data_IF_998398110560
#
_entry.id   IF_998398110560
#
_cell.length_a   1.000
_cell.length_b   1.000
_cell.length_c   1.000
_cell.angle_alpha   90.00
_cell.angle_beta   90.00
_cell.angle_gamma   90.00
#
_symmetry.space_group_name_H-M   'P 1'
#
loop_
_entity.id
_entity.type
_entity.pdbx_description
1 polymer ?
#
# COMPACT_ATOMS: atom_id res chain seq x y z
N UNK A 1 8.14 -16.85 6.43
CA UNK A 1 8.29 -17.31 5.16
C UNK A 1 7.07 -17.89 4.90
N UNK A 2 7.07 -17.88 3.12
CA UNK A 2 5.78 -18.13 3.18
C UNK A 2 4.67 -19.06 3.08
N UNK A 3 5.36 -20.16 3.55
CA UNK A 3 4.86 -21.33 4.22
C UNK A 3 4.56 -20.92 5.77
N UNK A 4 4.78 -20.04 6.90
CA UNK A 4 4.29 -19.59 7.77
C UNK A 4 3.21 -18.49 8.31
N UNK A 5 3.53 -17.32 6.91
CA UNK A 5 2.98 -16.05 7.15
C UNK A 5 1.94 -16.17 5.74
N UNK A 6 0.80 -16.01 6.03
CA UNK A 6 -0.13 -15.96 4.98
C UNK A 6 -0.25 -14.53 4.42
N UNK A 7 -0.09 -13.95 3.80
CA UNK A 7 -0.63 -12.88 3.43
C UNK A 7 -1.99 -13.21 3.15
N UNK A 8 -3.33 -12.88 3.28
CA UNK A 8 -4.61 -13.05 3.06
C UNK A 8 -5.13 -12.23 2.23
N UNK A 9 -5.46 -10.59 2.99
CA UNK A 9 -5.58 -9.55 2.64
C UNK A 9 -4.63 -8.52 2.99
N UNK A 10 -5.15 -7.14 2.07
CA UNK A 10 -4.60 -5.89 2.49
C UNK A 10 -5.83 -4.84 2.95
N UNK A 11 -5.24 -3.88 3.95
CA UNK A 11 -6.60 -2.78 4.67
C UNK A 11 -5.20 -1.76 4.10
N UNK A 12 -5.63 -1.03 3.95
CA UNK A 12 -5.29 0.98 3.89
C UNK A 12 -6.00 1.75 5.20
N UNK A 13 -4.60 2.16 6.11
CA UNK A 13 -5.19 2.84 7.30
C UNK A 13 -5.39 4.49 6.69
N UNK A 14 -7.04 4.95 6.48
CA UNK A 14 -7.21 6.41 6.09
C UNK A 14 -7.21 7.28 7.49
N UNK A 15 -6.70 8.63 7.19
CA UNK A 15 -6.52 9.67 8.08
C UNK A 15 -7.86 10.11 7.47
N UNK A 16 -8.93 10.46 8.75
CA UNK A 16 -10.04 10.63 8.26
C UNK A 16 -10.30 12.23 9.13
N UNK A 17 -10.75 12.89 8.48
CA UNK A 17 -11.63 14.34 9.00
C UNK A 17 -12.79 14.32 8.93
N UNK A 18 -12.99 15.82 9.36
CA UNK A 18 -14.50 16.46 8.91
C UNK A 18 -15.18 16.78 7.52
N UNK A 19 -15.80 16.52 6.77
CA UNK A 19 -15.89 16.36 5.18
C UNK A 19 -15.65 18.06 4.74
N UNK A 20 -16.17 18.70 6.37
CA UNK A 20 -15.66 20.18 5.28
C UNK A 20 -14.44 20.65 5.28
N UNK A 21 -13.70 19.87 6.05
CA UNK A 21 -12.09 20.22 6.18
C UNK A 21 -11.12 20.38 4.82
N UNK A 22 -10.94 21.79 4.64
CA UNK A 22 -10.22 22.27 3.16
C UNK A 22 -9.04 21.15 2.82
N UNK A 23 -8.55 20.77 3.95
CA UNK A 23 -6.80 20.42 3.54
C UNK A 23 -7.30 19.02 3.14
N UNK A 24 -6.64 18.67 1.83
CA UNK A 24 -6.75 17.51 0.97
C UNK A 24 -5.43 16.47 1.47
N UNK A 25 -4.60 16.94 1.74
CA UNK A 25 -3.71 15.67 1.76
C UNK A 25 -2.47 16.69 3.05
N UNK A 26 -1.92 15.09 4.01
CA UNK A 26 -1.13 15.72 4.77
C UNK A 26 0.27 14.46 4.74
N UNK A 27 1.96 15.17 5.03
CA UNK A 27 2.75 14.36 5.40
C UNK A 27 2.38 12.99 6.62
N UNK A 28 3.00 11.60 6.47
CA UNK A 28 3.21 11.04 7.51
C UNK A 28 3.74 11.87 8.52
N UNK A 29 4.74 12.64 8.54
CA UNK A 29 5.49 13.95 9.70
C UNK A 29 4.19 14.68 10.00
N UNK A 30 3.03 15.27 8.86
CA UNK A 30 2.58 16.25 9.72
C UNK A 30 1.23 15.48 10.24
N UNK A 31 1.04 14.09 10.00
CA UNK A 31 0.00 13.49 10.84
C UNK A 31 0.64 12.78 11.95
N UNK A 32 1.63 12.91 12.08
CA UNK A 32 2.59 12.42 13.94
C UNK A 32 2.55 13.51 14.15
N UNK A 33 2.92 14.48 13.45
CA UNK A 33 2.56 15.99 14.75
C UNK A 33 1.43 16.82 15.10
N UNK A 34 0.27 16.23 14.36
CA UNK A 34 -1.05 16.88 14.69
C UNK A 34 -1.33 15.91 15.95
N UNK A 35 -1.13 14.33 15.62
CA UNK A 35 -1.64 13.00 17.07
C UNK A 35 -0.48 13.43 17.92
N UNK A 36 0.75 13.93 17.69
CA UNK A 36 1.41 14.31 19.35
C UNK A 36 0.97 15.48 20.16
N UNK A 37 -0.25 16.28 19.05
CA UNK A 37 -0.23 17.39 19.81
C UNK A 37 0.83 18.60 19.44
N UNK A 38 1.41 18.51 18.75
CA UNK A 38 2.70 19.47 18.43
C UNK A 38 1.82 20.87 17.65
N UNK A 39 1.25 20.13 16.69
CA UNK A 39 0.12 21.04 15.41
C UNK A 39 -1.21 21.12 16.25
N UNK A 40 -1.32 21.99 16.82
CA UNK A 40 -3.16 22.10 17.31
C UNK A 40 -4.22 22.94 16.62
N UNK A 41 -4.11 23.10 15.78
CA UNK A 41 -4.80 24.36 14.83
C UNK A 41 -4.51 24.08 13.19
N UNK A 42 -5.77 24.00 12.60
CA UNK A 42 -5.77 23.23 11.18
C UNK A 42 -5.23 24.36 10.38
N UNK A 43 -4.98 26.04 11.15
CA UNK A 43 -4.92 26.87 9.57
C UNK A 43 -3.10 26.91 9.75
N UNK A 44 -2.55 26.39 10.77
CA UNK A 44 -0.87 25.98 10.41
C UNK A 44 -0.85 25.06 9.32
N UNK A 45 -2.05 24.36 9.15
CA UNK A 45 -1.83 23.37 7.54
C UNK A 45 -2.58 23.95 6.31
N UNK A 46 -2.93 25.05 6.58
CA UNK A 46 -3.88 25.75 5.50
C UNK A 46 -5.60 25.88 5.68
N UNK A 47 -5.80 25.02 6.58
CA UNK A 47 -7.04 25.27 6.95
C UNK A 47 -8.00 25.85 7.80
N UNK A 48 -9.26 26.07 8.52
CA UNK A 48 -9.91 26.78 9.44
C UNK A 48 -9.36 27.28 10.46
N UNK A 49 -9.07 28.41 10.78
CA UNK A 49 -9.10 28.71 12.70
C UNK A 49 -9.42 27.61 13.28
N UNK A 50 -9.35 26.68 13.64
CA UNK A 50 -10.29 25.82 14.48
C UNK A 50 -9.27 24.82 15.11
N UNK A 51 -8.84 24.76 16.20
CA UNK A 51 -8.62 23.71 16.92
C UNK A 51 -8.85 22.21 17.03
N UNK A 52 -7.60 21.44 16.42
CA UNK A 52 -7.71 19.95 16.63
C UNK A 52 -8.35 19.50 17.30
N UNK A 53 -9.01 18.72 16.98
CA UNK A 53 -9.44 17.35 17.92
C UNK A 53 -8.73 16.03 17.63
N UNK A 54 -8.51 15.27 18.28
CA UNK A 54 -7.41 13.62 18.39
C UNK A 54 -8.70 12.75 18.58
N UNK A 55 -8.73 12.07 17.79
CA UNK A 55 -9.93 10.56 18.01
C UNK A 55 -8.73 9.59 17.15
N UNK A 56 -8.60 8.88 18.42
CA UNK A 56 -7.77 7.80 18.85
C UNK A 56 -8.56 6.47 18.75
N UNK A 57 -8.16 4.82 18.29
CA UNK A 57 -8.77 3.88 18.40
C UNK A 57 -7.64 3.34 20.20
N UNK A 58 -8.52 2.78 20.70
CA UNK A 58 -8.13 2.51 22.33
C UNK A 58 -6.56 1.32 22.27
N UNK A 59 -6.41 1.07 23.15
CA UNK A 59 -4.83 -0.04 23.24
C UNK A 59 -4.63 -1.07 23.31
N UNK A 60 -6.15 -1.93 22.79
CA UNK A 60 -6.40 -3.41 22.21
C UNK A 60 -6.79 -3.52 20.59
N UNK A 61 -6.50 -2.22 19.81
CA UNK A 61 -6.61 -2.34 18.84
C UNK A 61 -5.66 -2.14 17.65
N UNK A 62 -5.51 -3.40 16.72
CA UNK A 62 -4.58 -3.58 16.01
C UNK A 62 -4.47 -2.32 14.88
N UNK A 63 -6.04 -1.57 14.89
CA UNK A 63 -5.42 -0.08 13.99
C UNK A 63 -4.73 1.10 14.85
N UNK A 64 -4.76 0.92 16.03
CA UNK A 64 -4.13 1.94 16.23
C UNK A 64 -2.43 1.02 16.80
N UNK A 65 -2.46 -0.03 16.69
CA UNK A 65 -0.97 -0.68 16.71
C UNK A 65 0.18 -0.61 15.40
N UNK A 66 -0.44 -0.63 14.13
CA UNK A 66 -0.37 -0.11 12.98
C UNK A 66 -0.20 1.23 12.99
N UNK A 67 -1.15 2.38 13.20
CA UNK A 67 -1.00 3.45 13.32
C UNK A 67 0.17 3.97 14.15
N UNK A 68 0.44 3.64 14.60
CA UNK A 68 1.90 3.84 15.72
C UNK A 68 2.73 3.38 15.47
N UNK A 69 2.91 2.19 14.96
CA UNK A 69 4.59 1.49 13.94
C UNK A 69 4.24 3.04 13.14
N UNK A 70 3.02 2.87 12.01
CA UNK A 70 3.85 3.32 10.29
C UNK A 70 3.67 5.35 10.85
N UNK A 71 2.99 5.71 11.63
CA UNK A 71 2.92 6.69 12.19
C UNK A 71 3.69 7.96 13.12
N UNK A 72 3.72 7.32 14.19
CA UNK A 72 3.84 7.94 15.41
C UNK A 72 5.65 7.30 15.80
N UNK A 73 6.13 6.27 15.73
CA UNK A 73 7.52 5.57 15.83
C UNK A 73 8.47 5.78 15.05
N UNK A 74 7.21 5.91 13.67
CA UNK A 74 8.56 6.07 12.30
C UNK A 74 8.75 7.78 12.43
N UNK A 75 8.56 8.44 13.28
CA UNK A 75 8.62 9.87 13.22
C UNK A 75 9.22 10.26 15.02
N UNK A 76 9.21 9.35 15.90
CA UNK A 76 9.80 9.55 16.98
C UNK A 76 8.78 9.90 17.96
N UNK A 77 7.94 10.01 17.49
CA UNK A 77 6.34 10.25 18.16
C UNK A 77 5.35 9.43 18.73
N UNK A 78 5.36 9.98 20.10
CA UNK A 78 3.87 9.26 20.99
C UNK A 78 2.28 10.10 20.83
N UNK A 79 1.52 9.26 20.95
CA UNK A 79 0.02 9.63 21.09
C UNK A 79 -0.18 10.78 22.18
N UNK A 80 -0.51 11.82 21.58
CA UNK A 80 -0.99 13.06 23.13
C UNK A 80 -2.29 12.31 23.71
N UNK A 81 -1.81 12.49 25.11
CA UNK A 81 -2.51 12.55 26.17
C UNK A 81 -3.80 13.26 25.99
N UNK A 82 -4.53 14.03 25.57
CA UNK A 82 -5.19 14.88 24.81
C UNK A 82 -6.54 13.76 24.30
N UNK A 83 -6.17 13.14 23.46
CA UNK A 83 -6.60 11.97 22.26
C UNK A 83 -7.51 11.18 22.72
N UNK A 84 -8.96 11.49 22.25
CA UNK A 84 -10.47 10.84 22.65
C UNK A 84 -9.89 9.60 22.29
N UNK A 85 -10.24 8.56 23.04
CA UNK A 85 -10.32 7.23 22.81
C UNK A 85 -11.60 6.19 22.89
N UNK A 86 -11.18 5.62 21.55
CA UNK A 86 -12.20 4.68 21.04
C UNK A 86 -12.08 3.05 21.05
N UNK A 87 -13.61 1.87 21.09
CA UNK A 87 -12.85 0.81 20.80
C UNK A 87 -13.70 0.71 19.74
N UNK A 88 -14.31 1.55 19.27
CA UNK A 88 -15.38 1.09 17.82
C UNK A 88 -14.56 2.32 17.00
N UNK A 89 -14.57 1.72 15.91
CA UNK A 89 -13.80 2.10 14.72
C UNK A 89 -15.07 3.06 14.07
N UNK A 90 -16.24 2.85 13.79
CA UNK A 90 -17.82 3.11 13.51
C UNK A 90 -18.12 4.70 14.57
N UNK A 91 -17.52 4.47 16.09
CA UNK A 91 -18.08 5.61 16.68
C UNK A 91 -17.09 6.24 16.32
N UNK A 92 -15.31 6.33 16.39
CA UNK A 92 -14.44 7.10 15.79
C UNK A 92 -14.54 8.24 14.62
N UNK A 93 -15.72 6.69 13.87
CA UNK A 93 -15.81 7.98 12.33
C UNK A 93 -16.71 8.75 12.55
N UNK A 94 -17.74 8.42 13.10
CA UNK A 94 -19.31 9.47 13.21
C UNK A 94 -18.59 10.34 14.65
N UNK A 95 -17.69 10.12 15.39
CA UNK A 95 -17.19 11.32 16.11
C UNK A 95 -16.45 12.24 15.08
N UNK A 96 -15.80 11.62 14.35
CA UNK A 96 -14.84 12.84 13.53
C UNK A 96 -16.02 13.19 12.15
N UNK A 97 -16.69 12.72 11.68
CA UNK A 97 -17.44 13.09 10.65
C UNK A 97 -18.68 14.59 11.24
N UNK A 98 -18.68 14.66 12.44
CA UNK A 98 -19.73 15.75 13.11
C UNK A 98 -18.85 17.09 13.87
N UNK A 99 -17.20 16.87 13.60
CA UNK A 99 -16.74 17.45 14.19
C UNK A 99 -16.09 18.42 13.49
N UNK A 100 -15.90 19.71 13.19
CA UNK A 100 -15.01 20.41 12.30
C UNK A 100 -13.29 20.37 12.50
N UNK A 101 -13.13 20.52 13.69
CA UNK A 101 -11.71 20.66 13.94
C UNK A 101 -11.43 18.93 14.13
N UNK A 102 -11.83 17.89 14.25
CA UNK A 102 -11.26 16.57 14.59
C UNK A 102 -11.10 15.65 13.63
N UNK A 103 -9.51 15.05 13.98
CA UNK A 103 -8.90 14.01 13.22
C UNK A 103 -8.87 12.94 13.45
N UNK A 104 -8.93 11.90 13.01
CA UNK A 104 -8.81 10.51 13.39
C UNK A 104 -8.16 9.33 12.18
N UNK A 105 -7.87 8.52 12.54
CA UNK A 105 -7.72 7.19 11.68
C UNK A 105 -8.42 5.92 11.84
N UNK A 106 -9.05 5.44 11.17
CA UNK A 106 -9.57 4.23 10.33
C UNK A 106 -9.34 3.46 9.31
N UNK A 107 -9.22 1.61 9.82
CA UNK A 107 -9.49 1.13 8.52
C UNK A 107 -10.54 1.25 7.31
N UNK A 108 -10.05 0.82 6.15
CA UNK A 108 -10.73 1.70 4.91
C UNK A 108 -12.11 1.53 4.56
N UNK A 109 -12.84 0.05 5.26
CA UNK A 109 -14.17 0.04 5.37
C UNK A 109 -15.43 0.82 6.18
N UNK A 110 -14.19 1.43 7.24
CA UNK A 110 -14.90 1.87 8.22
C UNK A 110 -14.86 4.23 8.19
N UNK A 111 -14.56 4.54 7.11
CA UNK A 111 -14.12 5.70 6.61
C UNK A 111 -15.59 6.34 6.79
N UNK A 112 -16.77 5.94 6.79
CA UNK A 112 -18.04 6.31 6.88
C UNK A 112 -18.71 7.16 6.01
N UNK A 113 -18.68 8.29 6.32
CA UNK A 113 -19.10 9.65 6.46
C UNK A 113 -18.24 10.63 5.99
N UNK A 114 -16.88 10.50 7.10
CA UNK A 114 -15.79 11.15 7.27
C UNK A 114 -15.04 11.42 5.72
N UNK A 115 -14.45 12.24 5.81
CA UNK A 115 -13.16 12.85 4.23
C UNK A 115 -12.34 12.02 4.82
N UNK A 116 -11.79 11.15 4.08
CA UNK A 116 -10.25 10.66 3.77
C UNK A 116 -9.44 11.28 3.19
N UNK A 117 -8.02 11.63 3.54
CA UNK A 117 -6.66 12.69 3.24
C UNK A 117 -5.67 11.90 2.72
N UNK A 118 -5.64 12.17 1.69
CA UNK A 118 -4.51 11.82 0.94
C UNK A 118 -3.04 12.02 1.31
N UNK A 119 -2.11 11.28 1.66
CA UNK A 119 -0.92 10.66 2.31
C UNK A 119 0.25 10.92 1.75
N UNK A 120 1.38 11.69 2.13
CA UNK A 120 2.58 11.93 1.01
C UNK A 120 3.60 11.13 2.36
N UNK A 121 4.37 10.57 2.18
CA UNK A 121 5.58 10.03 2.81
C UNK A 121 6.73 10.17 2.27
N UNK A 122 7.29 11.33 2.39
CA UNK A 122 9.23 11.68 1.95
C UNK A 122 8.79 12.42 0.45
N UNK A 123 9.35 12.14 -0.18
CA UNK A 123 9.28 12.72 -1.97
C UNK A 123 8.14 12.36 -2.71
N UNK A 124 7.31 11.22 -1.98
CA UNK A 124 6.08 10.59 -2.69
C UNK A 124 4.54 11.56 -3.38
N UNK A 125 4.35 11.37 -4.03
CA UNK A 125 3.03 12.27 -4.54
C UNK A 125 1.98 12.29 -3.62
N UNK A 126 1.06 12.91 -3.07
CA UNK A 126 -0.17 12.51 -2.37
C UNK A 126 -1.07 11.13 -2.62
N UNK A 127 -1.53 10.68 -1.91
CA UNK A 127 -2.09 9.29 -2.75
C UNK A 127 -2.89 9.15 -1.35
N UNK A 128 -4.48 9.16 -2.41
CA UNK A 128 -5.76 8.53 -1.51
C UNK A 128 -5.85 7.59 -1.30
N UNK A 129 -6.39 6.83 -0.16
CA UNK A 129 -6.80 5.66 0.63
C UNK A 129 -7.55 4.94 -0.52
N UNK A 130 -6.76 4.64 -1.63
CA UNK A 130 -7.74 4.08 -2.62
C UNK A 130 -7.72 2.39 -2.54
N UNK A 131 -8.71 1.38 -2.91
CA UNK A 131 -8.31 0.10 -3.41
C UNK A 131 -7.13 0.04 -4.14
N UNK A 132 -7.28 0.43 -5.37
CA UNK A 132 -5.87 0.52 -6.10
C UNK A 132 -4.57 0.60 -5.49
N UNK A 133 -4.40 1.87 -5.11
CA UNK A 133 -3.18 1.61 -4.17
C UNK A 133 -3.29 1.25 -3.09
N UNK A 134 -3.85 0.85 -2.39
CA UNK A 134 -3.88 -0.51 -1.29
C UNK A 134 -3.54 -0.88 -1.66
N UNK A 135 -3.77 -1.94 -2.68
CA UNK A 135 -3.94 -3.29 -3.34
C UNK A 135 -2.37 -3.59 -3.91
N UNK A 136 -2.03 -2.49 -4.54
CA UNK A 136 -0.31 -2.06 -4.91
C UNK A 136 0.36 -1.83 -3.98
N UNK A 137 0.23 -2.02 -2.51
CA UNK A 137 0.85 -1.38 -1.38
C UNK A 137 1.73 0.05 -1.90
N UNK A 138 1.49 0.82 -2.71
CA UNK A 138 2.10 2.30 -3.13
C UNK A 138 1.11 3.03 -2.06
N UNK A 139 0.18 3.36 -1.45
CA UNK A 139 -0.56 4.24 -0.68
C UNK A 139 0.33 3.71 0.64
N UNK A 140 1.01 5.18 1.21
CA UNK A 140 1.98 4.51 2.36
C UNK A 140 1.54 4.19 3.70
N UNK A 141 0.08 4.34 3.78
CA UNK A 141 -0.49 3.86 4.74
C UNK A 141 -0.92 1.90 4.79
N UNK A 142 -0.62 1.40 4.27
CA UNK A 142 -0.68 0.27 3.63
C UNK A 142 -0.91 -0.99 4.56
N UNK A 143 -1.23 -2.12 4.98
CA UNK A 143 -0.61 -2.86 5.92
C UNK A 143 -1.48 -4.11 5.09
N UNK A 144 -0.76 -5.63 5.63
CA UNK A 144 -0.81 -6.92 5.25
C UNK A 144 -1.47 -7.36 6.73
N UNK A 145 -2.39 -7.85 6.45
CA UNK A 145 -3.50 -8.87 7.26
C UNK A 145 -2.81 -10.13 7.06
N UNK A 146 -2.93 -11.28 7.46
CA UNK A 146 -2.09 -12.26 8.36
C UNK A 146 -2.91 -13.41 8.86
N UNK A 147 -2.64 -14.46 8.18
CA UNK A 147 -2.77 -15.74 8.76
C UNK A 147 -1.68 -16.45 9.34
N UNK A 148 -1.12 -16.94 10.55
CA UNK A 148 -0.38 -17.34 10.91
C UNK A 148 -0.36 -19.19 10.84
N UNK A 149 0.55 -20.28 10.35
CA UNK A 149 0.17 -21.23 10.68
C UNK A 149 1.95 -22.10 10.78
N UNK A 150 1.68 -23.49 11.50
CA UNK A 150 3.25 -24.18 11.19
C UNK A 150 3.50 -24.58 9.85
N UNK A 151 4.78 -24.54 9.27
CA UNK A 151 4.34 -25.20 7.59
C UNK A 151 4.64 -26.37 8.24
N UNK A 152 5.13 -26.91 8.96
CA UNK A 152 5.54 -28.67 9.73
C UNK A 152 4.60 -29.12 10.32
N UNK A 153 4.11 -28.34 11.13
CA UNK A 153 2.49 -28.67 11.55
C UNK A 153 1.24 -28.73 11.31
N UNK A 154 0.73 -28.87 10.03
CA UNK A 154 -0.64 -28.66 9.61
C UNK A 154 -1.20 -30.06 9.29
N UNK A 155 -2.45 -29.49 9.87
CA UNK A 155 -3.56 -30.14 9.70
C UNK A 155 -3.95 -30.53 8.46
N UNK A 156 -4.75 -31.36 7.66
CA UNK A 156 -5.01 -31.28 6.30
C UNK A 156 -5.90 -30.76 6.30
N UNK A 157 -6.99 -30.18 6.93
CA UNK A 157 -8.19 -29.01 7.01
C UNK A 157 -7.40 -27.39 7.69
N UNK A 158 -6.57 -27.68 8.11
CA UNK A 158 -4.88 -26.11 8.22
C UNK A 158 -5.08 -26.34 6.88
N UNK A 159 -4.48 -26.85 5.88
CA UNK A 159 -3.49 -26.74 4.29
C UNK A 159 -5.51 -26.38 3.56
N UNK A 160 -6.33 -27.29 3.55
CA UNK A 160 -7.61 -26.88 3.52
C UNK A 160 -8.40 -25.65 3.29
N UNK A 161 -8.36 -24.86 4.37
CA UNK A 161 -8.35 -23.67 4.66
C UNK A 161 -7.62 -22.61 4.50
N UNK A 162 -5.92 -22.44 4.47
CA UNK A 162 -5.47 -21.62 4.09
C UNK A 162 -5.47 -21.67 2.08
N UNK A 163 -6.12 -23.01 1.78
CA UNK A 163 -6.13 -23.19 0.21
C UNK A 163 -7.35 -22.11 -0.06
N UNK A 164 -8.86 -22.22 0.77
CA UNK A 164 -9.57 -21.66 0.71
C UNK A 164 -9.37 -20.36 0.58
N UNK A 165 -8.92 -19.77 1.11
CA UNK A 165 -8.76 -18.15 2.07
C UNK A 165 -8.10 -17.58 0.53
N UNK A 166 -7.09 -18.58 -0.24
CA UNK A 166 -5.88 -17.57 -0.94
C UNK A 166 -6.85 -18.14 -2.68
N UNK A 167 -8.12 -18.71 -2.47
CA UNK A 167 -8.98 -18.95 -3.61
C UNK A 167 -9.70 -17.75 -3.90
N UNK A 168 -10.20 -17.54 -5.50
CA UNK A 168 -11.21 -16.64 -5.89
C UNK A 168 -12.53 -16.58 -5.12
N UNK A 169 -12.74 -17.59 -4.80
CA UNK A 169 -14.21 -17.56 -3.33
C UNK A 169 -13.76 -17.06 -2.32
N UNK A 170 -12.88 -17.53 -1.24
CA UNK A 170 -12.34 -16.37 -0.34
C UNK A 170 -11.46 -15.46 -0.30
N UNK A 171 -11.31 -14.63 -1.52
CA UNK A 171 -10.95 -13.64 -2.02
C UNK A 171 -11.81 -13.05 -2.14
N UNK A 172 -13.49 -13.25 -2.43
CA UNK A 172 -14.60 -12.45 -2.88
C UNK A 172 -15.22 -12.04 -1.43
N UNK A 173 -14.62 -13.27 -0.31
CA UNK A 173 -15.38 -12.48 0.82
C UNK A 173 -14.27 -11.65 1.53
N UNK A 174 -12.99 -11.60 1.25
CA UNK A 174 -12.41 -10.33 1.77
C UNK A 174 -12.89 -9.23 1.12
N UNK A 175 -13.45 -9.10 -0.36
CA UNK A 175 -13.98 -7.97 -0.71
C UNK A 175 -15.37 -7.26 0.15
N UNK A 176 -15.95 -8.55 0.14
CA UNK A 176 -17.43 -8.08 0.76
C UNK A 176 -17.10 -7.89 2.40
N UNK A 177 -16.22 -8.00 2.91
CA UNK A 177 -15.44 -7.65 4.46
C UNK A 177 -14.97 -6.20 4.25
N UNK A 178 -15.09 -5.97 3.26
CA UNK A 178 -14.69 -4.24 3.17
C UNK A 178 -13.05 -4.10 3.17
N UNK A 179 -12.41 -5.30 3.11
CA UNK A 179 -10.82 -5.22 2.58
C UNK A 179 -10.21 -5.33 1.19
N UNK A 180 -9.03 -5.08 1.10
CA UNK A 180 -8.40 -5.50 -0.20
C UNK A 180 -7.82 -6.52 -0.63
N UNK A 181 -8.88 -7.37 -1.65
CA UNK A 181 -8.66 -8.43 -1.48
C UNK A 181 -7.16 -8.54 -2.77
N UNK A 182 -6.30 -9.74 -3.01
CA UNK A 182 -5.07 -9.72 -3.54
C UNK A 182 -5.70 -10.56 -5.26
N UNK A 183 -6.69 -10.09 -5.87
CA UNK A 183 -7.22 -10.34 -6.76
C UNK A 183 -6.58 -9.20 -8.03
N UNK A 184 -5.86 -9.80 -9.48
CA UNK A 184 -5.08 -9.15 -10.02
C UNK A 184 -6.62 -8.41 -11.12
N UNK A 185 -6.65 -6.81 -10.78
CA UNK A 185 -7.12 -6.28 -11.83
C UNK A 185 -6.16 -5.21 -12.38
N UNK A 186 -6.91 -4.66 -13.82
CA UNK A 186 -5.97 -4.01 -14.83
C UNK A 186 -6.18 -2.12 -14.67
N UNK A 187 -5.74 -1.18 -14.44
CA UNK A 187 -6.10 -0.24 -13.47
C UNK A 187 -5.50 1.06 -14.84
N UNK A 188 -5.94 1.97 -15.10
CA UNK A 188 -5.92 3.00 -16.14
C UNK A 188 -5.07 4.28 -15.06
N UNK A 189 -3.74 4.56 -15.42
CA UNK A 189 -3.03 5.55 -14.56
C UNK A 189 -3.52 6.88 -15.26
N UNK A 190 -3.71 7.77 -13.98
CA UNK A 190 -3.66 9.61 -14.75
C UNK A 190 -2.34 9.75 -15.29
N UNK A 191 -1.84 10.43 -16.64
CA UNK A 191 -0.93 10.49 -16.90
C UNK A 191 -0.65 12.31 -16.60
N UNK A 192 0.67 11.94 -15.34
CA UNK A 192 0.94 13.14 -14.85
C UNK A 192 2.35 13.95 -15.46
N UNK A 193 2.29 15.38 -16.10
CA UNK A 193 3.72 16.10 -16.64
C UNK A 193 4.60 15.32 -16.22
N UNK A 194 5.07 15.61 -14.91
CA UNK A 194 5.97 14.88 -13.74
C UNK A 194 6.59 13.83 -14.02
N UNK A 195 6.03 12.49 -14.58
CA UNK A 195 6.40 11.36 -15.16
C UNK A 195 7.71 11.31 -15.89
N UNK A 196 8.32 10.02 -15.87
CA UNK A 196 9.45 9.94 -17.11
C UNK A 196 8.55 9.48 -18.45
N UNK A 197 9.16 10.48 -19.33
CA UNK A 197 8.18 10.04 -20.64
C UNK A 197 7.97 8.86 -21.12
N UNK A 198 9.16 7.91 -21.23
CA UNK A 198 8.64 6.31 -21.33
C UNK A 198 7.72 6.12 -20.54
N UNK A 199 7.90 6.27 -19.16
CA UNK A 199 6.46 5.87 -18.43
C UNK A 199 4.87 6.79 -18.83
N UNK A 200 5.19 7.69 -19.24
CA UNK A 200 3.87 8.34 -19.54
C UNK A 200 3.50 7.62 -21.13
N UNK A 201 4.69 7.20 -22.00
CA UNK A 201 4.15 6.31 -23.08
C UNK A 201 3.81 4.92 -22.86
N UNK A 202 3.71 4.58 -21.94
CA UNK A 202 3.46 3.34 -21.32
C UNK A 202 2.45 3.17 -20.64
N UNK A 203 2.21 4.27 -19.88
CA UNK A 203 0.54 4.66 -19.21
C UNK A 203 -0.76 4.98 -20.78
N UNK A 204 -0.30 5.71 -21.42
CA UNK A 204 -1.02 5.99 -22.74
C UNK A 204 -1.55 4.24 -23.34
N UNK A 205 -0.77 3.69 -23.81
CA UNK A 205 -0.89 2.02 -24.63
C UNK A 205 -1.42 0.81 -23.81
N UNK A 206 -1.41 1.02 -22.30
CA UNK A 206 -1.10 -0.13 -21.34
C UNK A 206 -1.43 -0.05 -19.93
N UNK A 207 -2.51 -0.84 -19.55
CA UNK A 207 -2.54 -0.71 -17.85
C UNK A 207 -2.09 -1.31 -16.97
N UNK A 208 -1.64 -0.72 -16.05
CA UNK A 208 -1.20 -0.88 -14.99
C UNK A 208 -1.65 -2.13 -14.43
N UNK A 209 -1.45 -2.75 -13.94
CA UNK A 209 -1.77 -4.29 -12.60
C UNK A 209 -1.68 -4.26 -11.47
N UNK A 210 -2.67 -4.42 -10.89
CA UNK A 210 -2.79 -4.11 -8.99
C UNK A 210 -2.24 -5.05 -8.61
N UNK A 211 -0.80 -5.40 -8.90
CA UNK A 211 -0.02 -6.37 -8.21
C UNK A 211 1.71 -5.24 -7.94
N UNK A 212 2.25 -5.26 -7.14
CA UNK A 212 3.82 -4.90 -7.14
C UNK A 212 4.32 -6.20 -6.52
N UNK A 213 5.52 -6.22 -7.12
CA UNK A 213 6.50 -7.70 -6.89
C UNK A 213 7.42 -6.91 -5.68
N UNK A 214 7.82 -7.04 -4.27
CA UNK A 214 8.48 -6.58 -3.14
C UNK A 214 9.82 -7.87 -3.22
N UNK A 215 10.39 -7.57 -2.45
CA UNK A 215 11.46 -8.38 -2.04
C UNK A 215 11.78 -8.20 -0.75
N UNK A 216 11.86 -9.58 -0.52
CA UNK A 216 12.50 -9.69 1.21
C UNK A 216 13.71 -8.95 1.50
N UNK A 217 14.07 -8.42 2.69
CA UNK A 217 15.07 -7.72 3.04
C UNK A 217 16.41 -8.24 2.73
N UNK A 218 17.54 -7.02 2.10
CA UNK A 218 18.68 -7.02 1.99
C UNK A 218 19.03 -8.14 1.05
N UNK A 219 18.13 -9.09 0.28
CA UNK A 219 17.85 -10.05 -0.51
C UNK A 219 17.24 -9.51 -2.06
N UNK A 220 17.52 -10.16 -2.94
CA UNK A 220 16.67 -10.40 -4.30
C UNK A 220 16.17 -11.24 -4.55
N UNK A 221 15.43 -12.06 -3.65
CA UNK A 221 14.49 -12.62 -3.51
C UNK A 221 12.99 -12.33 -3.42
N UNK A 222 12.26 -12.75 -4.00
CA UNK A 222 10.77 -12.17 -3.70
C UNK A 222 10.38 -12.39 -2.37
N UNK A 223 9.40 -11.47 -1.67
CA UNK A 223 9.25 -11.58 -0.01
C UNK A 223 7.74 -12.89 -0.11
N UNK A 224 7.32 -12.89 0.80
CA UNK A 224 6.42 -13.75 1.08
C UNK A 224 4.90 -13.70 0.23
N UNK A 225 4.64 -12.30 0.00
CA UNK A 225 3.36 -12.03 -1.01
C UNK A 225 3.64 -12.50 -2.24
N UNK A 226 4.80 -11.79 -2.94
CA UNK A 226 5.53 -11.85 -4.11
C UNK A 226 5.60 -12.82 -4.61
N UNK A 227 6.08 -13.86 -3.92
CA UNK A 227 6.27 -15.40 -4.31
C UNK A 227 4.49 -16.19 -4.55
N UNK A 228 3.92 -15.44 -3.56
CA UNK A 228 2.09 -16.38 -4.19
C UNK A 228 1.60 -15.30 -5.45
N UNK A 229 2.22 -14.20 -5.47
CA UNK A 229 1.66 -13.29 -6.63
C UNK A 229 1.93 -13.23 -7.97
N UNK A 230 2.82 -14.20 -7.94
CA UNK A 230 3.70 -14.54 -9.29
C UNK A 230 2.98 -16.01 -10.20
N UNK A 231 2.68 -16.68 -9.17
CA UNK A 231 0.82 -17.70 -9.49
C UNK A 231 -0.07 -17.02 -9.89
N UNK A 232 -0.51 -16.11 -9.18
CA UNK A 232 -1.74 -15.10 -9.39
C UNK A 232 -1.35 -14.26 -11.02
N UNK A 233 -0.43 -13.75 -11.34
CA UNK A 233 -0.18 -12.61 -12.36
C UNK A 233 -0.16 -13.61 -13.64
N UNK A 234 0.49 -14.99 -13.41
CA UNK A 234 0.41 -16.32 -14.63
C UNK A 234 -0.93 -16.29 -14.57
N UNK A 235 -2.06 -17.34 -13.65
CA UNK A 235 -3.42 -17.12 -13.76
C UNK A 235 -4.25 -16.33 -14.62
N UNK A 236 -3.77 -15.04 -14.25
CA UNK A 236 -4.67 -13.37 -14.65
C UNK A 236 -3.87 -13.75 -16.33
N UNK A 237 -2.72 -13.36 -17.17
CA UNK A 237 -2.31 -13.25 -17.96
C UNK A 237 -2.78 -14.81 -18.88
N UNK A 238 -2.82 -15.90 -18.52
CA UNK A 238 -3.70 -17.23 -18.62
C UNK A 238 -4.80 -16.63 -19.36
N UNK A 239 -5.56 -16.64 -18.20
CA UNK A 239 -7.27 -16.70 -18.72
C UNK A 239 -7.44 -15.19 -19.64
N UNK A 240 -6.51 -14.61 -20.19
CA UNK A 240 -6.87 -12.99 -20.63
C UNK A 240 -5.82 -13.14 -21.82
N UNK A 241 -5.45 -14.56 -22.14
CA UNK A 241 -4.54 -14.46 -23.50
C UNK A 241 -3.52 -13.88 -23.40
N UNK A 242 -3.00 -13.30 -22.43
CA UNK A 242 -1.88 -12.48 -22.57
C UNK A 242 -0.17 -13.29 -22.51
N UNK A 243 -0.38 -14.26 -22.33
CA UNK A 243 0.94 -15.13 -22.48
C UNK A 243 2.42 -15.05 -23.06
N UNK A 244 2.11 -14.14 -24.10
CA UNK A 244 3.01 -14.37 -25.01
C UNK A 244 3.23 -12.93 -25.45
N UNK A 245 4.60 -11.70 -25.28
CA UNK A 245 5.08 -10.50 -25.25
C UNK A 245 3.16 -9.62 -25.57
N UNK A 246 2.35 -9.37 -24.09
CA UNK A 246 1.92 -8.66 -23.55
C UNK A 246 1.86 -7.41 -22.12
N UNK A 247 2.99 -8.14 -21.34
CA UNK A 247 3.15 -7.75 -20.11
C UNK A 247 4.50 -7.22 -20.13
N UNK A 248 4.77 -6.13 -19.72
CA UNK A 248 5.92 -4.89 -19.61
C UNK A 248 6.46 -5.12 -17.94
N UNK A 249 7.68 -5.35 -17.43
CA UNK A 249 7.63 -5.16 -15.94
C UNK A 249 8.41 -3.91 -16.03
N UNK A 250 8.32 -2.90 -14.96
CA UNK A 250 8.88 -1.45 -14.59
C UNK A 250 9.58 -1.84 -13.19
N UNK A 251 10.91 -2.14 -12.92
CA UNK A 251 11.56 -1.54 -12.14
C UNK A 251 12.06 -0.33 -11.38
N UNK A 252 11.57 -0.66 -9.98
CA UNK A 252 11.94 0.79 -9.45
C UNK A 252 13.04 0.73 -7.88
N UNK A 253 13.50 1.78 -7.24
CA UNK A 253 13.93 1.28 -6.51
C UNK A 253 14.22 2.86 -5.48
N UNK A 254 15.13 1.98 -4.36
CA UNK A 254 15.38 3.50 -2.90
C UNK A 254 17.09 4.59 -4.00
N UNK A 255 16.29 5.53 -3.43
CA UNK A 255 16.97 6.74 -3.51
C UNK A 255 18.92 6.99 -3.20
N UNK A 256 19.60 6.82 -3.78
CA UNK A 256 21.39 6.22 -3.51
C UNK A 256 22.09 7.35 -4.63
N UNK A 257 23.14 7.51 -3.57
CA UNK A 257 24.32 8.44 -4.60
C UNK A 257 24.75 8.27 -6.15
N UNK A 258 24.01 7.20 -6.65
CA UNK A 258 24.79 6.67 -7.97
C UNK A 258 23.36 6.15 -8.65
N UNK A 259 22.57 7.38 -9.39
CA UNK A 259 21.50 7.22 -10.29
C UNK A 259 21.79 6.21 -11.12
N UNK A 260 22.89 5.52 -12.00
CA UNK A 260 23.19 4.43 -12.83
C UNK A 260 22.97 3.07 -12.45
N UNK A 261 23.67 3.46 -11.16
CA UNK A 261 23.74 2.09 -10.70
C UNK A 261 22.20 1.41 -9.53
N UNK A 262 21.69 2.96 -9.66
CA UNK A 262 20.29 2.60 -8.95
C UNK A 262 19.09 2.08 -10.22
N UNK A 263 19.44 2.93 -11.52
CA UNK A 263 19.02 2.01 -12.63
C UNK A 263 18.96 0.70 -12.92
N UNK A 264 20.30 0.01 -12.96
CA UNK A 264 20.70 -1.10 -12.91
C UNK A 264 19.82 -1.91 -12.11
N UNK A 265 20.12 -1.76 -10.83
CA UNK A 265 19.97 -2.47 -9.95
C UNK A 265 17.95 -2.75 -10.05
N UNK A 266 17.46 -1.18 -10.21
CA UNK A 266 16.06 -1.18 -10.48
C UNK A 266 15.63 -2.70 -11.62
N UNK A 267 16.33 -2.68 -12.87
CA UNK A 267 16.46 -3.69 -13.79
C UNK A 267 16.28 -4.78 -13.57
N UNK A 268 17.35 -5.01 -12.42
CA UNK A 268 17.92 -6.48 -12.29
C UNK A 268 16.91 -7.34 -11.34
N UNK A 269 15.87 -6.38 -10.43
CA UNK A 269 14.56 -7.17 -9.90
C UNK A 269 13.20 -7.34 -10.80
N UNK A 270 13.27 -5.79 -11.54
CA UNK A 270 12.28 -6.68 -13.20
C UNK A 270 12.99 -8.16 -13.73
N UNK A 271 14.08 -8.42 -14.04
CA UNK A 271 14.79 -9.63 -14.18
C UNK A 271 14.43 -10.61 -13.54
N UNK A 272 14.29 -10.25 -11.96
CA UNK A 272 14.07 -11.64 -11.46
C UNK A 272 12.46 -12.08 -11.51
N UNK A 273 11.90 -10.94 -11.34
CA UNK A 273 10.77 -11.33 -11.62
C UNK A 273 9.94 -11.71 -12.71
N UNK A 274 10.21 -11.58 -14.14
CA UNK A 274 10.29 -12.48 -15.23
C UNK A 274 11.03 -13.82 -15.49
N UNK A 275 12.33 -13.95 -14.65
CA UNK A 275 12.51 -15.21 -14.27
C UNK A 275 11.55 -16.46 -13.95
N UNK A 276 10.84 -15.82 -12.69
CA UNK A 276 9.84 -16.41 -12.23
C UNK A 276 8.61 -16.44 -13.07
N UNK A 277 8.08 -16.16 -13.87
CA UNK A 277 7.15 -16.18 -14.94
C UNK A 277 7.49 -16.86 -15.85
N UNK A 278 8.55 -16.53 -16.37
CA UNK A 278 9.84 -17.59 -17.37
C UNK A 278 8.76 -18.86 -17.02
N UNK A 279 9.85 -19.39 -15.84
CA UNK A 279 9.24 -20.48 -15.40
C UNK A 279 7.58 -20.99 -15.28
N UNK A 280 6.44 -20.38 -15.41
CA UNK A 280 5.38 -20.40 -15.50
C UNK A 280 4.50 -20.23 -16.59
N UNK A 281 5.45 -20.52 -18.00
CA UNK A 281 5.48 -20.12 -19.05
C UNK A 281 4.82 -18.95 -19.92
N UNK A 282 5.38 -17.85 -19.57
CA UNK A 282 4.52 -16.07 -19.19
C UNK A 282 6.11 -15.83 -20.15
N UNK A 283 6.00 -14.98 -21.70
CA UNK A 283 6.78 -14.20 -21.67
C UNK A 283 6.74 -12.86 -21.95
N UNK A 284 7.56 -12.26 -20.99
CA UNK A 284 7.17 -10.37 -20.89
C UNK A 284 8.15 -10.34 -21.86
N UNK A 285 6.83 -9.29 -22.76
CA UNK A 285 7.39 -8.71 -24.20
C UNK A 285 8.88 -7.74 -23.68
N UNK A 286 8.27 -6.55 -22.80
CA UNK A 286 9.61 -5.88 -22.12
C UNK A 286 9.76 -5.72 -20.81
N UNK A 287 11.03 -5.25 -20.43
CA UNK A 287 11.72 -4.73 -19.09
C UNK A 287 12.62 -3.45 -19.01
N UNK A 288 11.87 -2.35 -18.04
CA UNK A 288 12.25 -1.33 -17.51
C UNK A 288 12.93 -0.98 -16.62
N UNK A 289 13.90 -0.30 -16.31
CA UNK A 289 14.46 0.03 -15.07
C UNK A 289 14.03 1.22 -14.78
N UNK A 290 13.79 2.56 -14.15
CA UNK A 290 13.52 3.66 -13.98
C UNK A 290 14.08 4.24 -12.37
N UNK A 291 14.98 3.28 -11.67
CA UNK A 291 15.56 3.92 -11.04
C UNK A 291 14.85 4.26 -9.61
N UNK A 292 15.19 5.63 -8.86
CA UNK A 292 14.66 6.05 -7.80
C UNK A 292 13.49 6.56 -8.20
N UNK A 293 13.07 6.89 -9.62
CA UNK A 293 11.90 7.86 -9.76
C UNK A 293 10.65 7.14 -9.74
N UNK A 294 9.51 8.24 -9.45
CA UNK A 294 8.20 8.23 -8.89
C UNK A 294 8.36 7.63 -7.67
N UNK A 295 9.14 7.64 -6.44
CA UNK A 295 9.13 7.16 -5.32
C UNK A 295 7.06 7.33 -4.85
N UNK A 296 7.64 6.11 -4.00
CA UNK A 296 5.80 5.75 -3.10
C UNK A 296 6.10 6.06 -1.44
N UNK A 297 7.45 6.40 -1.27
CA UNK A 297 7.84 6.69 0.44
C UNK A 297 9.07 7.06 0.57
N UNK A 298 9.27 7.66 1.45
CA UNK A 298 10.63 8.45 2.04
C UNK A 298 11.95 7.46 1.45
N UNK A 299 12.95 7.89 2.06
CA UNK A 299 13.97 7.16 1.85
C UNK A 299 14.76 6.52 3.53
N UNK A 300 13.87 6.39 4.20
CA UNK A 300 14.00 5.77 5.39
C UNK A 300 14.09 4.66 4.93
N UNK A 301 14.42 3.62 6.07
CA UNK A 301 14.10 1.60 6.27
C UNK A 301 13.06 1.40 5.60
N UNK A 302 12.47 1.62 5.77
CA UNK A 302 10.84 1.40 6.04
C UNK A 302 10.57 1.72 4.23
N UNK A 303 10.85 2.93 4.24
CA UNK A 303 10.59 3.55 3.10
C UNK A 303 11.78 3.16 1.42
N UNK A 304 12.49 2.83 2.26
CA UNK A 304 13.24 2.32 0.56
C UNK A 304 12.94 0.83 0.53
N UNK A 305 12.34 0.03 1.77
CA UNK A 305 11.81 -1.18 1.08
C UNK A 305 10.32 -1.27 0.28
N UNK A 306 9.40 0.05 0.77
CA UNK A 306 8.28 0.23 -0.39
C UNK A 306 8.88 1.12 -2.04
N UNK A 307 10.27 1.59 -1.52
CA UNK A 307 10.48 2.16 -3.23
C UNK A 307 10.86 0.77 -4.28
N UNK A 308 11.61 0.28 -3.33
CA UNK A 308 11.86 -1.06 -4.02
C UNK A 308 11.28 -1.79 -4.62
N UNK A 309 10.56 -1.96 -5.37
CA UNK A 309 9.10 -2.35 -6.31
C UNK A 309 9.30 -3.42 -7.66
N UNK A 310 8.54 -3.90 -8.06
CA UNK A 310 8.50 -4.18 -9.75
C UNK A 310 7.15 -4.24 -10.08
N UNK A 311 6.86 -2.83 -10.44
CA UNK A 311 5.11 -2.91 -11.34
C UNK A 311 4.59 -3.69 -12.69
N UNK A 312 3.65 -4.33 -12.67
CA UNK A 312 3.11 -5.24 -13.83
C UNK A 312 2.38 -4.32 -14.80
N UNK A 313 2.79 -3.92 -16.17
CA UNK A 313 1.76 -3.22 -17.13
C UNK A 313 1.22 -4.59 -18.11
N UNK A 314 -0.10 -4.02 -18.94
CA UNK A 314 -0.27 -5.03 -19.81
C UNK A 314 -1.01 -4.32 -20.95
N UNK A 315 -0.60 -4.80 -22.03
CA UNK A 315 -1.20 -3.77 -23.52
C UNK A 315 -2.72 -4.59 -23.53
#
# INVERSE_FOLDING_TARGET
SAGSEQVIAIDGLAVIVHPDNPVQSLSVEQVAHLFAGQIANWRELGGADVAVELHARDDQSGTYDTFKELVLNSQGQALATSAVRYESNDALSQAVSRRSGAIGFVGLASVGKSKALAITDGDSQPMPPSQALVATEDYPLSRRLFLYADPQKQSAWTREFLSFVHSPEGQAIVEKSGYVAQAIAPIRLPLQTTMPEAYQQLAKEAQRLTVNFRFAEGSAQLDNKAQRDVQRLIDYLNSHDKQMNAAVLVGFGDARNDPARTALLSKLRAMAVRRELARGGILVKEINGLGDQLPVASNSEAGRIKNRRVEVWVY
#
